data_IF_611468902025
#
_entry.id   IF_611468902025
#
_cell.length_a   1.000
_cell.length_b   1.000
_cell.length_c   1.000
_cell.angle_alpha   90.00
_cell.angle_beta   90.00
_cell.angle_gamma   90.00
#
_symmetry.space_group_name_H-M   'P 1'
#
loop_
_entity.id
_entity.type
_entity.pdbx_description
1 polymer ?
#
# COMPACT_ATOMS: atom_id res chain seq x y z
N UNK A 1 -3.88 7.01 20.17
CA UNK A 1 -4.44 7.46 19.27
C UNK A 1 -5.42 6.70 17.94
N UNK A 2 -6.37 6.36 18.10
CA UNK A 2 -6.44 5.88 16.69
C UNK A 2 -8.04 6.45 16.16
N UNK A 3 -7.99 6.61 15.02
CA UNK A 3 -8.99 7.37 14.53
C UNK A 3 -9.81 5.97 13.42
N UNK A 4 -11.65 6.48 13.29
CA UNK A 4 -11.44 5.67 12.18
C UNK A 4 -11.64 5.86 10.90
N UNK A 5 -11.47 5.64 9.90
CA UNK A 5 -11.43 5.74 8.47
C UNK A 5 -12.66 5.52 7.56
N UNK A 6 -13.64 6.38 7.27
CA UNK A 6 -14.98 6.75 6.80
C UNK A 6 -15.17 7.08 5.52
N UNK A 7 -15.34 6.77 4.22
CA UNK A 7 -16.10 5.82 4.31
C UNK A 7 -15.27 4.18 3.97
N UNK A 8 -16.32 3.36 4.04
CA UNK A 8 -15.38 1.71 3.62
C UNK A 8 -15.97 1.29 2.27
N UNK A 9 -14.84 0.97 1.43
CA UNK A 9 -15.16 -0.14 -0.75
C UNK A 9 -15.93 -0.71 0.04
N UNK A 10 -16.98 -0.75 -1.51
CA UNK A 10 -17.73 -2.44 -0.70
C UNK A 10 -17.25 -3.11 -2.21
N UNK A 11 -17.43 -3.97 -2.18
CA UNK A 11 -16.65 -4.91 -3.42
C UNK A 11 -17.83 -4.94 -4.77
N UNK A 12 -17.16 -4.68 -5.95
CA UNK A 12 -17.68 -4.58 -7.16
C UNK A 12 -18.80 -3.43 -7.23
N UNK A 13 -18.52 -2.71 -6.37
CA UNK A 13 -19.46 -0.92 -6.29
C UNK A 13 -18.25 -0.05 -5.81
N UNK A 14 -18.94 1.11 -5.35
CA UNK A 14 -18.34 2.46 -4.52
C UNK A 14 -16.70 2.24 -3.47
N UNK A 15 -15.83 2.32 -4.69
CA UNK A 15 -14.25 2.08 -3.75
C UNK A 15 -14.19 3.80 -2.97
N UNK A 16 -13.11 4.00 -2.19
CA UNK A 16 -12.88 4.95 -1.43
C UNK A 16 -11.35 4.74 -1.24
N UNK A 17 -10.73 5.69 -1.49
CA UNK A 17 -9.21 6.19 -1.17
C UNK A 17 -9.06 7.16 0.32
N UNK A 18 -7.82 6.70 0.68
CA UNK A 18 -7.55 8.17 1.84
C UNK A 18 -6.01 8.67 0.50
N UNK A 19 -6.06 9.87 0.63
CA UNK A 19 -4.47 10.64 0.37
C UNK A 19 -3.88 10.57 1.57
N UNK A 20 -2.44 10.30 1.67
CA UNK A 20 -1.27 10.13 2.58
C UNK A 20 -0.28 10.89 2.01
N UNK A 21 0.08 11.61 2.94
CA UNK A 21 1.10 12.81 2.24
C UNK A 21 2.17 12.30 4.37
N UNK A 22 3.27 11.76 3.82
CA UNK A 22 5.04 11.92 4.52
C UNK A 22 6.24 12.31 4.45
N UNK A 23 6.24 13.46 4.89
CA UNK A 23 7.37 14.39 4.46
C UNK A 23 8.67 14.63 5.75
N UNK A 24 10.01 15.03 5.81
CA UNK A 24 10.52 15.40 6.31
C UNK A 24 10.82 17.33 5.49
N UNK A 25 10.62 18.18 6.56
CA UNK A 25 11.03 19.61 6.68
C UNK A 25 12.60 19.31 6.26
N UNK A 26 12.82 20.16 5.10
CA UNK A 26 14.34 20.25 4.83
C UNK A 26 14.53 21.48 5.62
N UNK A 27 14.40 21.87 6.33
CA UNK A 27 14.40 23.21 6.81
C UNK A 27 14.86 22.96 8.68
N UNK A 28 13.99 22.28 8.96
CA UNK A 28 13.88 22.18 10.64
C UNK A 28 14.33 20.21 11.04
N UNK A 29 13.98 19.59 9.76
CA UNK A 29 14.40 17.94 9.98
C UNK A 29 13.29 17.21 10.38
N UNK A 30 12.12 18.08 11.05
CA UNK A 30 11.04 17.48 11.30
C UNK A 30 9.84 16.87 10.50
N UNK A 31 9.27 15.69 10.79
CA UNK A 31 8.36 14.85 9.83
C UNK A 31 7.11 15.04 9.89
N UNK A 32 6.55 15.37 9.48
CA UNK A 32 4.70 15.64 8.90
C UNK A 32 4.16 14.71 8.56
N UNK A 33 2.71 13.95 8.65
CA UNK A 33 1.65 12.93 8.32
C UNK A 33 0.48 14.22 8.19
N UNK A 34 -0.38 14.33 6.86
CA UNK A 34 -1.22 14.58 6.29
C UNK A 34 -2.34 14.02 5.43
N UNK A 35 -3.09 13.45 5.94
CA UNK A 35 -4.26 12.89 5.11
C UNK A 35 -5.45 13.79 4.26
N UNK A 36 -5.39 13.00 3.72
CA UNK A 36 -6.89 13.61 2.52
C UNK A 36 -6.46 14.33 1.61
N UNK A 37 -7.44 15.07 0.56
CA UNK A 37 -7.02 15.85 -0.53
C UNK A 37 -7.06 17.31 -0.31
N UNK A 38 -7.29 17.83 1.20
CA UNK A 38 -7.24 18.94 1.76
C UNK A 38 -5.66 19.22 2.47
N UNK A 39 -4.81 18.45 2.80
CA UNK A 39 -3.69 17.81 3.09
C UNK A 39 -3.18 18.47 4.51
N UNK A 40 -4.66 17.75 5.12
CA UNK A 40 -4.98 18.15 7.04
C UNK A 40 -3.98 17.73 7.70
N UNK A 41 -2.63 17.89 8.50
CA UNK A 41 -1.35 17.77 9.25
C UNK A 41 -2.54 17.23 10.19
N UNK A 42 -2.27 15.57 10.57
CA UNK A 42 -2.54 15.11 11.77
C UNK A 42 -1.09 14.21 13.03
N UNK A 43 -0.01 14.73 11.93
CA UNK A 43 0.79 14.18 13.30
C UNK A 43 2.42 14.70 12.75
N UNK A 44 2.39 15.41 14.12
CA UNK A 44 4.82 15.76 13.43
C UNK A 44 5.04 14.52 14.62
N UNK A 45 6.63 14.70 14.19
CA UNK A 45 7.55 14.01 14.85
C UNK A 45 8.52 14.48 14.79
N UNK A 46 9.31 15.27 16.00
CA UNK A 46 10.61 15.37 16.00
C UNK A 46 11.37 14.48 14.95
N UNK A 47 12.57 15.49 14.28
CA UNK A 47 13.74 14.39 13.46
C UNK A 47 14.29 13.50 14.28
N UNK A 48 14.58 14.10 15.60
CA UNK A 48 15.43 13.17 16.93
C UNK A 48 15.13 11.73 16.52
N UNK A 49 13.68 11.89 16.60
CA UNK A 49 13.07 10.37 16.43
C UNK A 49 13.44 9.42 15.54
N UNK A 50 14.01 9.52 14.93
CA UNK A 50 14.14 8.95 13.45
C UNK A 50 15.80 9.25 12.64
N UNK A 51 17.31 9.03 13.46
CA UNK A 51 18.60 9.10 13.28
C UNK A 51 18.98 8.68 12.11
N UNK A 52 18.34 7.35 12.04
CA UNK A 52 18.74 6.47 10.44
C UNK A 52 17.66 6.84 9.58
N UNK A 53 16.89 7.56 9.19
CA UNK A 53 16.07 8.14 8.31
C UNK A 53 16.71 9.64 7.73
N UNK A 54 17.78 10.15 8.38
CA UNK A 54 18.47 11.08 7.73
C UNK A 54 18.82 11.29 6.01
N UNK A 55 19.20 10.45 5.61
CA UNK A 55 19.72 9.76 4.33
C UNK A 55 19.04 8.40 4.10
N UNK A 56 17.69 7.69 2.81
CA UNK A 56 17.25 7.25 2.82
C UNK A 56 17.40 7.09 1.43
N UNK A 57 17.83 5.85 0.63
CA UNK A 57 17.64 5.23 -0.56
C UNK A 57 16.48 4.45 -0.96
N UNK A 58 15.88 4.49 -0.10
CA UNK A 58 14.33 3.39 -0.71
C UNK A 58 13.74 3.83 0.36
N UNK A 59 12.15 3.86 -0.35
CA UNK A 59 10.76 4.27 -0.19
C UNK A 59 10.08 2.83 -0.82
N UNK A 60 9.16 2.10 0.38
CA UNK A 60 8.33 1.02 -0.06
C UNK A 60 6.89 1.54 0.33
N UNK A 61 5.67 0.63 -0.41
CA UNK A 61 4.65 0.54 0.00
C UNK A 61 3.97 -0.31 -0.07
N UNK A 62 4.41 -0.47 1.14
CA UNK A 62 4.00 -2.37 1.90
C UNK A 62 2.47 -2.75 2.12
N UNK A 63 2.55 -3.96 2.25
CA UNK A 63 1.02 -4.45 2.98
C UNK A 63 1.72 -5.39 3.79
N UNK A 64 1.39 -5.19 4.96
CA UNK A 64 2.36 -7.08 5.73
C UNK A 64 1.02 -7.68 6.46
N UNK A 65 1.29 -8.83 6.41
CA UNK A 65 0.32 -9.71 7.20
C UNK A 65 1.44 -10.55 8.26
N UNK A 66 1.14 -10.44 9.50
CA UNK A 66 1.74 -10.98 10.61
C UNK A 66 0.52 -12.14 11.45
N UNK A 67 0.76 -13.27 11.59
CA UNK A 67 -0.05 -14.48 11.94
C UNK A 67 1.13 -14.92 13.27
N UNK A 68 0.26 -14.66 14.37
CA UNK A 68 1.31 -14.80 15.39
C UNK A 68 0.60 -16.31 16.14
N UNK A 69 -0.08 -17.72 15.59
CA UNK A 69 -0.68 -18.57 15.71
C UNK A 69 -0.77 -19.36 14.66
N UNK A 70 -0.32 -20.38 14.27
CA UNK A 70 -0.28 -20.85 12.81
C UNK A 70 -0.63 -22.37 13.43
N UNK A 71 -2.26 -22.94 13.78
CA UNK A 71 -1.74 -23.83 14.04
C UNK A 71 -1.59 -25.09 12.68
N UNK A 72 -0.90 -25.03 12.39
CA UNK A 72 -0.30 -25.91 11.31
C UNK A 72 -1.11 -25.56 9.76
N UNK A 73 -2.00 -24.66 9.99
CA UNK A 73 -2.67 -24.12 8.58
C UNK A 73 -1.72 -22.96 7.52
N UNK A 74 -1.82 -23.25 6.57
CA UNK A 74 -1.28 -22.39 5.77
C UNK A 74 -1.93 -20.92 5.78
N UNK A 75 -1.39 -19.78 5.44
CA UNK A 75 -1.85 -18.75 5.78
C UNK A 75 -2.88 -18.59 4.64
N UNK A 76 -4.33 -18.63 5.29
CA UNK A 76 -5.50 -18.57 5.24
C UNK A 76 -5.79 -16.99 5.37
N UNK A 77 -4.89 -16.05 5.65
CA UNK A 77 -5.39 -14.64 5.85
C UNK A 77 -5.10 -13.80 4.57
N UNK A 78 -6.20 -13.23 4.13
CA UNK A 78 -6.65 -12.28 2.66
C UNK A 78 -5.77 -11.01 3.11
N UNK A 79 -5.11 -10.36 1.78
CA UNK A 79 -4.73 -9.61 1.89
C UNK A 79 -5.39 -8.24 0.83
N UNK A 80 -5.89 -7.14 1.32
CA UNK A 80 -5.98 -6.12 0.50
C UNK A 80 -7.91 -6.47 1.14
N UNK A 81 -8.72 -6.67 -0.30
CA UNK A 81 -9.85 -7.29 -0.73
C UNK A 81 -9.64 -8.59 -0.22
N UNK A 82 -8.99 -9.20 -0.23
CA UNK A 82 -8.79 -10.98 -0.51
C UNK A 82 -8.95 -11.59 -2.51
N UNK A 83 -9.03 -10.71 -2.87
CA UNK A 83 -9.22 -11.25 -4.32
C UNK A 83 -8.15 -10.70 -5.31
N UNK A 84 -7.73 -11.21 -6.52
CA UNK A 84 -6.75 -10.99 -7.44
C UNK A 84 -6.08 -9.82 -7.86
N UNK A 85 -5.06 -9.35 -8.14
CA UNK A 85 -5.39 -7.51 -8.43
C UNK A 85 -5.22 -7.61 -9.89
N UNK A 86 -5.52 -8.91 -11.03
CA UNK A 86 -6.34 -8.93 -11.87
C UNK A 86 -7.59 -8.15 -11.87
N UNK A 87 -8.45 -8.58 -10.90
CA UNK A 87 -10.00 -8.18 -10.51
C UNK A 87 -9.90 -6.42 -11.02
N UNK A 88 -8.92 -5.62 -11.14
CA UNK A 88 -8.68 -4.04 -10.76
C UNK A 88 -9.75 -3.53 -10.10
N UNK A 89 -9.83 -2.31 -10.40
CA UNK A 89 -10.57 -1.15 -9.80
C UNK A 89 -12.42 -1.57 -9.38
N UNK A 90 -13.15 -1.14 -8.46
CA UNK A 90 -14.02 -1.95 -7.88
C UNK A 90 -13.77 -3.30 -7.20
N UNK A 91 -12.82 -4.21 -7.15
CA UNK A 91 -12.52 -5.39 -6.54
C UNK A 91 -11.38 -6.00 -6.14
N UNK A 92 -10.35 -5.17 -6.56
CA UNK A 92 -8.82 -5.11 -5.75
C UNK A 92 -8.30 -4.03 -5.13
N UNK A 93 -7.64 -4.55 -4.20
CA UNK A 93 -7.07 -3.08 -3.60
C UNK A 93 -5.60 -2.48 -4.33
N UNK A 94 -5.42 -1.24 -4.38
CA UNK A 94 -4.56 -0.75 -4.71
C UNK A 94 -3.66 0.60 -4.23
N UNK A 95 -2.38 0.90 -4.77
CA UNK A 95 -1.91 1.62 -4.34
C UNK A 95 -1.79 2.21 -5.72
N UNK A 96 -2.02 4.42 -6.10
CA UNK A 96 -1.90 5.44 -6.93
C UNK A 96 -0.93 6.18 -6.45
N UNK A 97 -0.63 7.21 -7.75
CA UNK A 97 -0.35 8.54 -7.49
C UNK A 97 0.69 8.44 -6.24
N UNK A 98 1.83 6.99 -6.79
CA UNK A 98 2.74 7.04 -6.33
C UNK A 98 3.61 8.39 -6.75
N UNK A 99 3.92 9.51 -5.26
CA UNK A 99 5.19 10.04 -5.38
C UNK A 99 6.67 10.29 -4.36
N UNK A 100 7.14 10.80 -5.04
CA UNK A 100 8.34 11.24 -3.73
C UNK A 100 8.63 12.23 -3.69
N UNK A 101 9.12 12.58 -2.09
CA UNK A 101 8.97 14.38 -2.47
C UNK A 101 10.63 14.53 -2.60
N UNK A 102 10.69 15.26 -3.58
CA UNK A 102 11.72 15.96 -4.58
C UNK A 102 12.09 17.66 -3.68
N UNK A 103 12.89 17.94 -4.21
CA UNK A 103 13.26 19.48 -3.85
C UNK A 103 12.47 20.07 -3.28
N UNK A 104 11.11 20.78 -3.82
CA UNK A 104 10.44 21.40 -3.72
C UNK A 104 9.10 21.02 -4.02
N UNK A 105 8.77 19.81 -4.47
CA UNK A 105 7.48 19.01 -5.21
C UNK A 105 7.38 17.83 -4.70
N UNK A 106 6.27 17.33 -5.09
CA UNK A 106 5.99 15.81 -5.28
C UNK A 106 6.69 15.15 -6.83
N UNK A 107 7.13 14.50 -6.59
CA UNK A 107 7.79 14.15 -7.89
C UNK A 107 7.30 12.25 -8.33
N UNK A 108 6.57 11.88 -9.37
CA UNK A 108 6.23 10.63 -9.73
C UNK A 108 7.30 9.44 -9.67
N UNK A 109 7.13 8.43 -9.00
CA UNK A 109 8.07 6.98 -9.03
C UNK A 109 8.66 6.80 -10.41
N UNK A 110 9.94 6.85 -10.75
CA UNK A 110 10.68 6.52 -11.64
C UNK A 110 10.68 5.02 -11.78
N UNK A 111 10.78 4.51 -11.13
CA UNK A 111 10.41 2.71 -11.54
C UNK A 111 10.26 2.02 -9.84
N UNK A 112 9.48 1.36 -10.17
CA UNK A 112 8.37 0.18 -9.22
C UNK A 112 9.73 -1.11 -9.27
N UNK A 113 9.64 -1.88 -7.92
CA UNK A 113 10.19 -2.87 -7.90
C UNK A 113 8.79 -3.65 -6.74
N UNK A 114 8.90 -5.04 -7.30
CA UNK A 114 7.89 -5.85 -6.03
C UNK A 114 8.96 -6.57 -5.34
N UNK A 115 8.45 -6.96 -4.16
CA UNK A 115 9.02 -7.96 -3.56
C UNK A 115 7.39 -8.53 -2.97
N UNK A 116 6.87 -9.79 -3.27
CA UNK A 116 5.93 -10.74 -2.85
C UNK A 116 6.44 -12.05 -2.53
N UNK A 117 5.36 -12.24 -1.79
CA UNK A 117 5.45 -13.95 -1.38
C UNK A 117 4.26 -14.41 -2.44
N UNK A 118 5.06 -14.63 -3.58
CA UNK A 118 4.01 -15.05 -4.39
C UNK A 118 3.52 -16.22 -4.06
N UNK A 119 3.35 -17.10 -3.25
CA UNK A 119 2.69 -18.31 -3.09
C UNK A 119 1.47 -17.95 -2.27
N UNK A 120 1.05 -17.22 -1.80
CA UNK A 120 -0.10 -16.70 -1.24
C UNK A 120 -0.82 -15.27 -1.73
N UNK A 121 0.41 -14.16 -2.21
CA UNK A 121 -0.47 -13.03 -2.70
C UNK A 121 0.46 -12.65 -3.75
N UNK A 122 -0.10 -11.55 -4.63
CA UNK A 122 0.26 -11.43 -5.93
C UNK A 122 0.17 -9.68 -6.07
N UNK A 123 1.19 -9.36 -7.00
CA UNK A 123 0.48 -7.17 -7.26
C UNK A 123 0.99 -7.40 -9.19
N UNK A 124 -0.01 -6.95 -9.59
CA UNK A 124 -0.59 -6.46 -10.51
C UNK A 124 -0.90 -4.95 -11.44
N UNK A 125 -1.01 -5.31 -12.98
CA UNK A 125 -0.86 -3.82 -12.82
C UNK A 125 0.38 -2.43 -12.65
N UNK A 126 1.55 -3.20 -12.38
CA UNK A 126 2.55 -2.38 -11.77
C UNK A 126 2.52 -0.93 -13.62
N UNK A 127 1.89 -0.13 -13.81
CA UNK A 127 2.03 0.99 -14.78
C UNK A 127 2.02 2.48 -14.45
N UNK A 128 1.73 3.19 -15.47
CA UNK A 128 1.86 4.83 -15.21
C UNK A 128 1.10 5.24 -16.07
N UNK A 129 0.09 5.67 -16.07
CA UNK A 129 -1.21 6.77 -17.03
C UNK A 129 -1.65 8.04 -16.29
N UNK A 130 -2.42 8.72 -17.18
CA UNK A 130 -2.74 10.12 -16.73
C UNK A 130 -3.85 10.30 -15.69
N UNK A 131 -4.39 8.84 -15.65
CA UNK A 131 -5.74 9.58 -14.39
C UNK A 131 -5.15 8.56 -12.92
N UNK A 132 -4.51 7.73 -13.03
CA UNK A 132 -4.00 7.01 -12.07
C UNK A 132 -2.63 6.72 -11.44
N UNK A 133 -1.75 8.00 -12.23
CA UNK A 133 -0.10 8.16 -12.04
C UNK A 133 0.34 6.64 -12.35
N UNK A 134 1.40 6.89 -11.55
CA UNK A 134 2.23 5.56 -11.14
C UNK A 134 1.19 4.66 -10.04
N UNK A 135 1.26 3.50 -10.01
CA UNK A 135 -0.11 2.52 -9.64
C UNK A 135 0.32 1.43 -9.73
N UNK A 136 -0.09 0.19 -8.44
CA UNK A 136 -0.17 -0.98 -8.87
C UNK A 136 -1.60 -1.63 -7.80
N UNK A 137 -1.94 -3.18 -8.44
CA UNK A 137 -3.17 -3.32 -7.68
C UNK A 137 -2.14 -5.04 -6.93
N UNK A 138 -3.31 -5.03 -5.78
CA UNK A 138 -2.53 -6.19 -4.87
C UNK A 138 -4.16 -6.97 -3.98
N UNK A 139 -3.21 -8.27 -3.93
CA UNK A 139 -4.42 -9.04 -2.93
C UNK A 139 -4.09 -10.52 -3.30
N UNK A 140 -4.89 -11.17 -2.49
CA UNK A 140 -5.34 -12.43 -2.58
C UNK A 140 -5.81 -12.86 -1.29
N UNK A 141 -6.64 -14.07 -1.56
CA UNK A 141 -7.05 -15.24 -0.62
C UNK A 141 -6.33 -15.41 0.43
N UNK A 142 -4.72 -15.55 -0.19
CA UNK A 142 -3.91 -16.46 1.00
C UNK A 142 -3.50 -18.09 0.42
N UNK A 143 -3.21 -18.54 0.85
CA UNK A 143 -3.19 -20.10 0.54
C UNK A 143 -4.33 -20.39 0.34
N UNK A 144 -4.75 -21.12 -0.65
CA UNK A 144 -5.56 -21.81 -1.13
C UNK A 144 -4.93 -23.24 -1.60
N UNK A 145 -5.91 -24.58 -0.73
CA UNK A 145 -5.35 -25.44 -1.35
C UNK A 145 -6.51 -26.02 -2.68
N UNK A 146 -6.50 -25.42 -3.66
CA UNK A 146 -7.28 -26.03 -4.83
C UNK A 146 -6.62 -27.66 -4.80
N UNK A 147 -7.41 -28.22 -4.03
CA UNK A 147 -7.54 -29.79 -4.59
C UNK A 147 -6.72 -30.24 -5.48
N UNK A 148 -5.86 -31.02 -5.42
CA UNK A 148 -5.56 -32.23 -6.64
C UNK A 148 -6.88 -32.82 -7.35
N UNK A 149 -7.68 -32.53 -8.24
CA UNK A 149 -8.34 -33.48 -8.69
C UNK A 149 -8.05 -33.14 -10.30
N UNK A 150 -7.62 -34.53 -10.67
CA UNK A 150 -8.39 -34.75 -12.14
C UNK A 150 -8.62 -34.40 -13.10
N UNK A 151 -7.90 -34.26 -14.29
CA UNK A 151 -7.87 -34.49 -15.69
C UNK A 151 -7.08 -34.29 -16.71
N UNK A 152 -6.93 -34.45 -17.18
CA UNK A 152 -7.01 -35.87 -18.46
C UNK A 152 -5.56 -36.50 -18.72
#
# INVERSE_FOLDING_TARGET
>A
MGGAISHVSVFGDRQYEITVHVWKDQKQGNWWLSLGPENLIVRYWPGELFTNLEYTENVQWVGEIVVSHSFGRDRETEMGSGHFPVEGFGKACYFRNLEIVGSNNFQPVQSLKTNVDSNYYDVNYLDTDDEWGVHFFYGRPGFSYTHSSLGN
#
